data_IF_755976786199
#
_entry.id   IF_755976786199
#
_cell.length_a   1.000
_cell.length_b   1.000
_cell.length_c   1.000
_cell.angle_alpha   90.00
_cell.angle_beta   90.00
_cell.angle_gamma   90.00
#
_symmetry.space_group_name_H-M   'P 1'
#
loop_
_entity.id
_entity.type
_entity.pdbx_description
1 polymer ?
#
# COMPACT_ATOMS: atom_id res chain seq x y z
N UNK A 1 4.02 17.23 16.00
CA UNK A 1 3.34 16.09 16.34
C UNK A 1 1.89 16.40 16.38
N UNK A 2 1.10 17.48 16.81
CA UNK A 2 -0.37 17.91 17.04
C UNK A 2 -0.87 17.30 15.67
N UNK A 3 -0.27 18.25 14.49
CA UNK A 3 -0.84 18.48 13.19
C UNK A 3 -0.98 17.01 12.57
N UNK A 4 -0.05 16.75 12.74
CA UNK A 4 0.20 15.19 11.92
C UNK A 4 -0.72 14.13 12.38
N UNK A 5 -1.52 13.82 13.78
CA UNK A 5 -1.99 13.06 14.36
C UNK A 5 -3.57 13.71 14.21
N UNK A 6 -3.74 14.95 13.71
CA UNK A 6 -5.02 15.45 13.33
C UNK A 6 -5.30 15.20 11.91
N UNK A 7 -4.20 15.03 11.21
CA UNK A 7 -4.32 14.91 9.80
C UNK A 7 -4.77 13.72 9.13
N UNK A 8 -3.83 12.39 9.91
CA UNK A 8 -4.18 11.21 9.95
C UNK A 8 -5.89 10.43 10.53
N UNK A 9 -5.95 11.41 11.78
CA UNK A 9 -7.39 10.95 12.26
C UNK A 9 -8.39 11.16 10.91
N UNK A 10 -8.20 12.64 10.41
CA UNK A 10 -9.16 13.24 9.27
C UNK A 10 -8.93 12.13 8.15
N UNK A 11 -7.75 11.69 7.39
CA UNK A 11 -7.76 10.56 7.23
C UNK A 11 -8.47 9.37 6.76
N UNK A 12 -8.58 8.87 8.76
CA UNK A 12 -9.23 7.40 8.79
C UNK A 12 -10.53 7.75 8.86
N UNK A 13 -11.00 8.90 9.52
CA UNK A 13 -12.51 9.40 9.14
C UNK A 13 -13.36 9.45 7.95
N UNK A 14 -11.90 10.04 7.05
CA UNK A 14 -12.48 10.49 5.73
C UNK A 14 -13.08 8.77 4.73
N UNK A 15 -11.57 8.07 5.24
CA UNK A 15 -11.67 6.63 4.11
C UNK A 15 -12.92 5.63 4.84
N UNK A 16 -13.39 5.75 5.86
CA UNK A 16 -14.61 5.20 6.77
C UNK A 16 -15.87 5.73 5.89
N UNK A 17 -15.94 7.39 5.84
CA UNK A 17 -17.21 7.95 5.36
C UNK A 17 -16.93 7.47 3.87
N UNK A 18 -16.02 7.50 3.06
CA UNK A 18 -16.02 7.81 1.16
C UNK A 18 -15.95 5.88 0.89
N UNK A 19 -15.41 4.80 1.92
CA UNK A 19 -15.66 3.84 1.93
C UNK A 19 -17.84 3.36 1.77
N UNK A 20 -18.03 3.85 2.96
CA UNK A 20 -19.48 3.39 3.50
C UNK A 20 -20.18 4.17 2.18
N UNK A 21 -20.05 5.49 1.84
CA UNK A 21 -20.76 5.99 0.74
C UNK A 21 -20.65 5.44 -0.65
N UNK A 22 -19.38 4.75 -0.86
CA UNK A 22 -18.96 3.71 -2.26
C UNK A 22 -19.84 2.80 -2.21
N UNK A 23 -20.33 1.90 -0.74
CA UNK A 23 -20.78 0.70 -0.68
C UNK A 23 -22.36 0.71 -0.46
N UNK A 24 -22.77 2.09 -0.33
CA UNK A 24 -23.91 2.57 -0.71
C UNK A 24 -24.66 2.37 -1.90
N UNK A 25 -23.64 3.25 -2.63
CA UNK A 25 -23.66 3.33 -4.22
C UNK A 25 -23.76 2.30 -4.59
N UNK A 26 -22.62 0.98 -4.92
CA UNK A 26 -22.93 -0.16 -4.70
C UNK A 26 -24.07 -1.05 -4.99
N UNK A 27 -24.73 -0.98 -3.72
CA UNK A 27 -25.95 -1.89 -3.34
C UNK A 27 -27.06 -1.25 -4.19
N UNK A 28 -26.72 -0.04 -4.42
CA UNK A 28 -28.13 0.44 -4.72
C UNK A 28 -28.05 0.61 -6.69
N UNK A 29 -27.16 0.96 -7.26
CA UNK A 29 -27.18 1.65 -8.43
C UNK A 29 -25.93 0.85 -9.54
N UNK A 30 -25.27 0.09 -8.66
CA UNK A 30 -23.88 -0.66 -9.66
C UNK A 30 -24.24 -1.91 -9.79
N UNK A 31 -23.56 -2.38 -11.03
CA UNK A 31 -23.44 -3.66 -11.85
C UNK A 31 -22.97 -4.66 -10.98
N UNK A 32 -23.44 -5.96 -11.42
CA UNK A 32 -22.52 -7.18 -10.31
C UNK A 32 -21.32 -7.21 -10.64
N UNK A 33 -20.69 -6.76 -11.43
CA UNK A 33 -18.82 -6.65 -11.37
C UNK A 33 -18.25 -5.54 -10.69
N UNK A 34 -18.94 -4.24 -10.94
CA UNK A 34 -18.55 -2.78 -10.42
C UNK A 34 -18.57 -3.20 -8.76
N UNK A 35 -19.68 -4.07 -8.55
CA UNK A 35 -20.04 -3.76 -7.36
C UNK A 35 -19.22 -4.88 -6.54
N UNK A 36 -19.28 -5.79 -7.00
CA UNK A 36 -18.01 -6.80 -6.68
C UNK A 36 -16.83 -6.11 -6.30
N UNK A 37 -15.54 -5.67 -7.27
CA UNK A 37 -14.73 -4.62 -6.86
C UNK A 37 -14.65 -4.06 -5.72
N UNK A 38 -15.96 -3.60 -5.16
CA UNK A 38 -15.95 -2.34 -4.61
C UNK A 38 -16.41 -3.25 -2.86
N UNK A 39 -17.09 -4.47 -3.59
CA UNK A 39 -17.08 -5.03 -2.13
C UNK A 39 -15.29 -6.13 -1.79
N UNK A 40 -14.44 -6.02 -2.06
CA UNK A 40 -13.48 -6.45 -2.54
C UNK A 40 -12.47 -5.44 -1.66
N UNK A 41 -12.43 -3.98 -2.27
CA UNK A 41 -11.83 -2.50 -2.06
C UNK A 41 -12.46 -2.26 -0.32
N UNK A 42 -13.99 -3.06 -0.12
CA UNK A 42 -14.11 -2.83 1.79
C UNK A 42 -13.43 -4.23 2.27
N UNK A 43 -12.98 -5.44 1.44
CA UNK A 43 -12.73 -6.25 2.10
C UNK A 43 -11.15 -5.84 2.42
N UNK A 44 -10.50 -5.03 1.62
CA UNK A 44 -8.90 -4.61 1.77
C UNK A 44 -9.07 -3.71 3.33
N UNK A 45 -10.24 -2.66 3.12
CA UNK A 45 -10.44 -1.81 4.07
C UNK A 45 -10.23 -2.57 5.92
N UNK A 46 -11.10 -3.89 5.49
CA UNK A 46 -11.95 -4.27 6.81
C UNK A 46 -10.08 -4.85 7.54
N UNK A 47 -9.55 -5.84 6.15
CA UNK A 47 -8.22 -7.08 6.80
C UNK A 47 -7.15 -6.18 7.02
N UNK A 48 -6.96 -5.12 6.05
CA UNK A 48 -5.41 -4.36 6.05
C UNK A 48 -5.43 -3.13 7.02
N UNK A 49 -6.08 -2.64 6.59
CA UNK A 49 -6.31 -0.98 7.25
C UNK A 49 -6.96 -1.14 8.55
N UNK A 50 -7.88 -1.73 8.81
CA UNK A 50 -8.24 -1.65 10.08
C UNK A 50 -8.15 -3.05 11.49
N UNK A 51 -8.04 -4.31 10.54
CA UNK A 51 -7.42 -4.96 11.50
C UNK A 51 -6.31 -5.42 11.65
N UNK A 52 -5.71 -5.02 9.97
CA UNK A 52 -3.53 -4.95 9.92
C UNK A 52 -3.20 -3.60 11.06
N UNK A 53 -3.78 -2.77 10.59
CA UNK A 53 -3.30 -1.26 11.12
C UNK A 53 -3.64 -1.13 12.79
N UNK A 54 -4.78 -1.90 13.22
CA UNK A 54 -5.18 -1.68 14.53
C UNK A 54 -3.54 -2.93 15.33
N UNK A 55 -3.37 -3.77 14.41
CA UNK A 55 -2.87 -5.14 15.12
C UNK A 55 -1.40 -4.17 14.84
N UNK A 56 -0.85 -4.02 14.20
CA UNK A 56 0.33 -3.15 13.75
C UNK A 56 0.41 -1.74 15.35
N UNK A 57 -0.56 -1.21 15.41
CA UNK A 57 -0.50 0.04 16.33
C UNK A 57 -1.03 -0.92 17.76
N UNK A 58 -0.95 -1.83 17.98
CA UNK A 58 -1.22 -2.52 19.35
C UNK A 58 -0.51 -3.17 19.94
N UNK A 59 0.68 -3.69 19.13
CA UNK A 59 1.54 -4.88 18.71
C UNK A 59 3.41 -3.47 18.77
N UNK A 60 3.26 -2.40 18.26
CA UNK A 60 4.12 -2.02 17.60
C UNK A 60 5.55 -1.96 18.65
N UNK A 61 5.02 -1.86 19.95
CA UNK A 61 6.42 -1.60 20.92
C UNK A 61 6.53 -3.04 20.97
N UNK A 62 6.42 -4.42 20.91
CA UNK A 62 6.57 -5.62 21.16
C UNK A 62 7.55 -6.11 19.86
N UNK A 63 6.63 -5.55 18.65
CA UNK A 63 7.08 -5.64 17.24
C UNK A 63 8.85 -5.09 17.19
N UNK A 64 9.22 -3.57 17.41
CA UNK A 64 9.79 -3.13 17.57
C UNK A 64 11.00 -3.88 18.63
N UNK A 65 10.85 -4.03 19.98
CA UNK A 65 11.92 -5.10 20.63
C UNK A 65 12.25 -6.17 20.29
N UNK A 66 11.61 -7.40 19.60
CA UNK A 66 11.90 -8.28 18.60
C UNK A 66 12.72 -8.07 17.54
N UNK A 67 12.39 -7.02 16.82
CA UNK A 67 13.16 -6.65 15.43
C UNK A 67 14.81 -5.99 15.81
N UNK A 68 14.71 -5.12 16.76
CA UNK A 68 16.11 -4.74 17.46
C UNK A 68 16.94 -5.70 18.08
N UNK A 69 16.01 -7.23 18.42
CA UNK A 69 16.70 -8.20 18.99
C UNK A 69 17.93 -9.07 16.99
N UNK A 70 17.47 -8.76 15.96
CA UNK A 70 17.93 -9.65 14.92
C UNK A 70 19.19 -8.82 14.65
N UNK A 71 19.81 -9.48 14.21
CA UNK A 71 21.36 -9.45 14.05
C UNK A 71 22.05 -8.98 13.03
N UNK A 72 21.00 -8.66 11.87
CA UNK A 72 21.01 -8.15 10.38
C UNK A 72 21.11 -6.63 10.48
N UNK A 73 21.80 -6.00 9.24
CA UNK A 73 21.88 -4.58 9.44
C UNK A 73 20.51 -4.07 8.88
N UNK A 74 20.73 -3.10 10.16
CA UNK A 74 19.08 -2.30 10.34
C UNK A 74 18.11 -1.99 9.05
N UNK A 75 18.80 -1.40 7.72
CA UNK A 75 18.76 -1.08 6.94
C UNK A 75 17.95 -2.20 5.97
N UNK A 76 18.57 -3.15 5.95
CA UNK A 76 18.67 -4.05 5.14
C UNK A 76 17.16 -5.06 5.85
N UNK A 77 17.03 -4.79 7.58
CA UNK A 77 16.01 -5.57 8.28
C UNK A 77 14.72 -4.62 7.63
N UNK A 78 14.95 -2.89 7.71
CA UNK A 78 13.70 -2.66 7.12
C UNK A 78 13.50 -2.84 5.93
N UNK A 79 14.43 -3.09 4.75
CA UNK A 79 13.65 -3.53 3.40
C UNK A 79 13.06 -4.54 3.69
N UNK A 80 13.58 -5.84 3.90
CA UNK A 80 13.11 -7.37 4.37
C UNK A 80 11.60 -7.01 5.12
N UNK A 81 11.78 -5.91 6.10
CA UNK A 81 10.65 -5.64 6.99
C UNK A 81 8.88 -5.55 6.01
N UNK A 82 9.78 -4.26 5.71
CA UNK A 82 8.40 -3.62 4.60
C UNK A 82 8.61 -4.91 3.25
N UNK A 83 9.20 -5.46 2.82
CA UNK A 83 8.63 -6.87 1.89
C UNK A 83 7.59 -7.57 2.17
N UNK A 84 8.10 -8.03 3.53
CA UNK A 84 7.20 -8.92 4.00
C UNK A 84 5.76 -8.23 4.54
N UNK A 85 5.26 -7.18 4.82
CA UNK A 85 4.05 -6.45 5.31
C UNK A 85 3.69 -6.32 3.48
N UNK A 86 4.43 -6.09 2.78
CA UNK A 86 4.14 -5.91 1.36
C UNK A 86 3.55 -7.40 0.48
N UNK A 87 4.36 -8.19 0.67
CA UNK A 87 3.98 -9.61 0.16
C UNK A 87 2.46 -10.20 1.64
N UNK A 88 2.39 -9.76 2.33
CA UNK A 88 1.05 -9.38 3.03
C UNK A 88 0.34 -8.90 2.80
N UNK A 89 -0.20 -8.39 2.98
CA UNK A 89 -1.05 -6.98 1.71
C UNK A 89 -1.41 -7.49 0.47
N UNK A 90 -0.81 -8.00 -0.56
CA UNK A 90 -0.68 -8.82 -1.77
C UNK A 90 -1.92 -9.75 -1.40
N UNK A 91 -1.12 -10.67 -0.23
CA UNK A 91 -2.08 -12.06 0.26
C UNK A 91 -3.44 -12.06 0.72
N UNK A 92 -3.73 -10.35 1.12
CA UNK A 92 -4.71 -10.15 1.41
C UNK A 92 -5.71 -9.83 0.13
N UNK A 93 -4.74 -8.60 -0.94
CA UNK A 93 -5.71 -8.66 -2.26
C UNK A 93 -6.20 -9.36 -2.96
N UNK A 94 -5.04 -10.33 -3.31
CA UNK A 94 -5.19 -11.49 -4.16
C UNK A 94 -6.44 -12.41 -3.80
N UNK A 95 -5.93 -12.65 -2.25
CA UNK A 95 -7.36 -13.30 -1.59
C UNK A 95 -8.84 -12.40 -2.14
N UNK A 96 -8.95 -11.79 -1.68
CA UNK A 96 -10.21 -10.71 -1.94
C UNK A 96 -10.43 -10.95 -3.66
N UNK A 97 -9.79 -11.41 -4.32
CA UNK A 97 -9.88 -11.06 -5.75
C UNK A 97 -10.49 -12.58 -6.07
N UNK A 98 -9.45 -13.54 -5.56
CA UNK A 98 -10.18 -14.87 -5.39
C UNK A 98 -11.64 -15.19 -4.65
N UNK A 99 -12.24 -14.26 -4.01
CA UNK A 99 -13.32 -14.18 -3.16
C UNK A 99 -14.00 -13.59 -4.57
N UNK A 100 -13.82 -13.66 -5.53
CA UNK A 100 -15.01 -12.94 -6.46
C UNK A 100 -16.58 -13.80 -6.71
N UNK A 101 -16.35 -14.97 -6.29
CA UNK A 101 -17.78 -15.85 -6.47
C UNK A 101 -18.65 -15.56 -5.12
N UNK A 102 -17.86 -15.36 -4.19
CA UNK A 102 -19.29 -15.08 -2.98
C UNK A 102 -19.17 -13.35 -3.15
N UNK A 103 -18.85 -12.67 -4.21
CA UNK A 103 -19.55 -11.64 -4.26
C UNK A 103 -20.61 -11.40 -5.55
N UNK A 104 -20.80 -12.64 -5.76
CA UNK A 104 -22.34 -12.84 -7.07
C UNK A 104 -21.39 -13.01 -8.61
N UNK A 105 -19.98 -13.31 -8.63
CA UNK A 105 -19.61 -12.58 -10.10
C UNK A 105 -18.63 -14.00 -9.99
N UNK A 106 -18.08 -14.17 -11.66
CA UNK A 106 -16.86 -15.34 -11.81
C UNK A 106 -15.51 -14.51 -11.47
N UNK A 107 -15.07 -15.73 -10.99
CA UNK A 107 -13.22 -15.32 -10.75
C UNK A 107 -12.91 -14.45 -12.20
N UNK A 108 -12.20 -13.68 -12.27
CA UNK A 108 -11.86 -12.75 -13.49
C UNK A 108 -12.78 -11.78 -14.22
N UNK A 109 -14.12 -11.65 -13.48
CA UNK A 109 -15.54 -10.66 -14.45
C UNK A 109 -15.02 -9.42 -13.14
N UNK A 110 -14.60 -9.44 -12.14
CA UNK A 110 -14.12 -8.38 -10.98
C UNK A 110 -12.90 -8.96 -10.45
N UNK A 111 -12.04 -8.28 -10.41
CA UNK A 111 -10.83 -7.74 -9.51
C UNK A 111 -9.97 -6.60 -9.06
N UNK A 112 -9.02 -6.77 -7.91
CA UNK A 112 -8.38 -5.79 -7.53
C UNK A 112 -6.89 -5.69 -7.61
N UNK A 113 -6.76 -7.12 -8.48
CA UNK A 113 -4.94 -6.81 -8.42
C UNK A 113 -5.11 -8.06 -9.98
N UNK A 114 -3.83 -7.92 -10.85
CA UNK A 114 -3.74 -8.30 -12.17
C UNK A 114 -3.64 -9.49 -12.37
N UNK A 115 -3.60 -10.29 -11.29
CA UNK A 115 -3.86 -11.81 -11.50
C UNK A 115 -4.14 -12.66 -10.27
N UNK A 116 -5.09 -14.04 -10.34
CA UNK A 116 -5.51 -14.45 -9.23
C UNK A 116 -4.34 -15.71 -8.68
N UNK A 117 -3.02 -15.84 -9.02
CA UNK A 117 -2.19 -16.16 -8.38
C UNK A 117 -1.44 -15.41 -7.59
N UNK A 118 -0.97 -16.12 -6.30
CA UNK A 118 -0.57 -14.69 -5.60
C UNK A 118 1.13 -14.65 -6.06
N UNK A 119 2.18 -15.86 -6.18
CA UNK A 119 3.26 -15.56 -6.81
C UNK A 119 3.35 -14.46 -8.26
N UNK A 120 2.75 -14.71 -9.01
CA UNK A 120 2.90 -14.17 -10.72
C UNK A 120 2.16 -13.00 -9.95
N UNK A 121 1.08 -12.20 -9.33
CA UNK A 121 1.65 -10.88 -8.47
C UNK A 121 2.47 -10.17 -7.78
N UNK A 122 3.31 -11.25 -6.81
CA UNK A 122 3.95 -10.32 -6.01
C UNK A 122 5.54 -10.50 -6.62
N UNK A 123 5.67 -11.62 -8.03
CA UNK A 123 6.72 -11.85 -8.65
C UNK A 123 6.95 -10.54 -9.86
N UNK A 124 5.78 -10.61 -10.45
CA UNK A 124 5.55 -9.64 -11.55
C UNK A 124 5.03 -8.35 -11.96
N UNK A 125 4.32 -7.90 -10.59
CA UNK A 125 3.11 -6.80 -10.70
C UNK A 125 3.55 -5.67 -9.81
N UNK A 126 3.82 -6.32 -8.50
CA UNK A 126 3.45 -5.62 -7.19
C UNK A 126 4.69 -5.73 -6.44
N UNK A 127 5.16 -6.63 -5.78
CA UNK A 127 5.99 -6.55 -4.49
C UNK A 127 7.52 -6.69 -4.73
N UNK A 128 7.74 -7.21 -6.74
CA UNK A 128 8.94 -6.37 -7.10
C UNK A 128 9.36 -5.48 -7.61
N UNK A 129 7.98 -4.74 -7.86
CA UNK A 129 8.35 -3.22 -8.18
C UNK A 129 8.33 -1.96 -7.01
N UNK A 130 8.01 -2.67 -5.26
CA UNK A 130 8.14 -2.48 -4.54
C UNK A 130 9.31 -2.66 -3.55
N UNK A 131 10.33 -3.50 -4.33
CA UNK A 131 11.52 -3.26 -3.26
C UNK A 131 12.17 -2.57 -3.44
N UNK A 132 12.61 -1.70 -4.68
CA UNK A 132 13.25 -1.05 -5.18
C UNK A 132 12.78 0.58 -4.52
N UNK A 133 11.53 0.65 -4.50
CA UNK A 133 11.16 2.23 -3.13
C UNK A 133 11.19 1.39 -1.93
N UNK A 134 11.68 0.37 -1.74
CA UNK A 134 11.85 -0.03 0.08
C UNK A 134 13.48 0.61 0.15
N UNK A 135 13.97 0.02 -0.66
CA UNK A 135 15.77 0.29 -1.07
C UNK A 135 15.92 1.87 -0.85
N UNK A 136 14.96 2.58 -1.85
CA UNK A 136 15.11 3.93 -1.94
C UNK A 136 14.41 4.94 -0.23
N UNK A 137 13.53 4.32 0.53
CA UNK A 137 13.43 4.66 2.00
C UNK A 137 14.83 4.18 2.80
N UNK A 138 15.41 3.00 2.25
CA UNK A 138 16.23 2.58 3.25
C UNK A 138 17.17 3.58 3.08
N UNK A 139 17.77 3.89 2.14
CA UNK A 139 18.97 4.76 1.04
C UNK A 139 18.39 6.24 1.66
N UNK A 140 17.63 6.76 1.96
CA UNK A 140 16.78 8.27 2.62
C UNK A 140 17.31 7.85 4.17
N UNK A 141 16.51 7.53 5.01
CA UNK A 141 16.89 6.74 6.32
C UNK A 141 18.03 6.69 6.47
N UNK A 142 18.70 6.42 5.93
CA UNK A 142 20.54 6.05 5.96
C UNK A 142 21.39 7.88 6.11
N UNK A 143 20.88 8.57 5.66
CA UNK A 143 20.88 10.05 5.53
C UNK A 143 19.98 10.61 6.45
N UNK A 144 18.88 10.87 6.51
CA UNK A 144 18.05 12.14 6.98
C UNK A 144 17.47 10.83 8.20
N UNK A 145 17.05 11.47 9.53
CA UNK A 145 16.56 10.97 10.89
C UNK A 145 14.81 11.68 10.84
N UNK A 146 14.01 10.55 9.48
CA UNK A 146 12.75 10.77 9.19
C UNK A 146 11.87 10.34 10.55
N UNK A 147 11.30 11.18 11.13
CA UNK A 147 10.24 10.18 12.23
C UNK A 147 9.57 9.03 11.65
N UNK A 148 9.08 8.16 12.07
CA UNK A 148 7.94 7.70 11.34
C UNK A 148 6.39 7.57 10.98
N UNK A 149 6.44 8.81 11.75
CA UNK A 149 4.66 9.26 11.26
C UNK A 149 5.35 10.21 9.84
N UNK A 150 6.40 10.62 9.52
CA UNK A 150 7.40 11.40 8.69
C UNK A 150 7.27 10.68 7.80
N UNK A 151 7.41 9.37 7.78
CA UNK A 151 7.51 8.49 6.57
C UNK A 151 6.02 7.88 5.94
N UNK A 152 5.40 7.72 7.01
CA UNK A 152 3.79 7.24 6.73
C UNK A 152 3.26 8.16 5.50
N UNK A 153 3.36 9.64 5.53
CA UNK A 153 2.30 9.85 4.70
C UNK A 153 2.90 10.29 3.68
N UNK A 154 4.60 10.38 2.83
CA UNK A 154 5.05 10.79 1.98
C UNK A 154 5.21 9.19 1.12
N UNK A 155 5.34 8.19 1.41
CA UNK A 155 4.93 6.64 1.34
C UNK A 155 3.46 6.31 1.02
N UNK A 156 2.56 6.95 1.79
CA UNK A 156 1.04 6.41 1.70
C UNK A 156 0.93 7.74 0.01
N UNK A 157 1.55 8.79 0.23
CA UNK A 157 1.07 9.64 -0.93
C UNK A 157 1.52 9.06 -2.19
N UNK A 158 2.93 8.27 -2.63
CA UNK A 158 3.63 7.98 -3.42
C UNK A 158 2.53 6.69 -3.58
N UNK A 159 1.70 5.92 -2.54
CA UNK A 159 1.41 4.75 -3.28
C UNK A 159 -0.36 4.97 -4.00
N UNK A 160 -0.63 6.14 -3.44
CA UNK A 160 -1.74 7.22 -4.20
C UNK A 160 -1.48 7.51 -5.35
N UNK A 161 -0.45 7.88 -5.78
CA UNK A 161 0.02 8.40 -6.93
C UNK A 161 0.26 7.27 -7.98
N UNK A 162 0.59 6.35 -7.44
CA UNK A 162 0.58 4.64 -8.29
C UNK A 162 -0.57 4.85 -8.95
N UNK A 163 -1.78 4.46 -7.72
CA UNK A 163 -2.87 4.07 -8.28
C UNK A 163 -3.79 5.22 -9.07
N UNK A 164 -3.30 6.56 -8.61
CA UNK A 164 -4.22 6.99 -9.31
C UNK A 164 -4.03 7.32 -10.55
N UNK A 165 -2.89 6.89 -11.38
CA UNK A 165 -2.78 6.55 -12.53
C UNK A 165 -3.68 5.35 -13.41
N UNK A 166 -4.13 4.72 -12.45
CA UNK A 166 -4.96 3.56 -13.11
C UNK A 166 -6.22 3.70 -12.44
N UNK A 167 -7.27 4.29 -11.53
CA UNK A 167 -8.02 3.98 -10.99
C UNK A 167 -9.13 5.00 -11.35
N UNK A 168 -8.93 5.83 -12.24
CA UNK A 168 -9.70 6.99 -13.16
C UNK A 168 -10.22 7.92 -12.13
N UNK A 169 -11.52 8.93 -12.42
CA UNK A 169 -12.10 10.51 -11.91
C UNK A 169 -12.48 10.20 -10.44
N UNK A 170 -12.72 8.97 -10.11
CA UNK A 170 -13.56 8.99 -8.52
C UNK A 170 -12.10 8.35 -7.48
N UNK A 171 -11.18 7.88 -8.01
CA UNK A 171 -10.38 7.33 -7.23
C UNK A 171 -9.52 9.12 -6.33
N UNK A 172 -9.32 9.94 -6.73
CA UNK A 172 -9.11 11.70 -5.82
C UNK A 172 -10.30 11.48 -4.41
N UNK A 173 -11.78 10.92 -4.17
CA UNK A 173 -11.96 10.14 -3.12
C UNK A 173 -12.08 9.58 -2.48
N UNK A 174 -10.97 8.63 -2.93
CA UNK A 174 -10.33 7.24 -2.31
C UNK A 174 -8.79 7.57 -1.81
N UNK A 175 -8.34 9.00 -2.36
CA UNK A 175 -6.85 9.04 -1.76
C UNK A 175 -6.29 8.85 -0.58
N UNK A 176 -7.59 8.80 0.60
CA UNK A 176 -7.17 8.31 2.12
C UNK A 176 -7.30 6.61 2.22
N UNK A 177 -8.00 6.32 1.13
CA UNK A 177 -7.72 4.90 1.25
C UNK A 177 -6.46 4.09 0.91
N UNK A 178 -6.12 4.71 0.24
CA UNK A 178 -4.55 4.09 -1.23
C UNK A 178 -3.65 4.49 -0.06
N UNK A 179 -3.50 5.86 1.09
CA UNK A 179 -2.36 6.51 1.71
C UNK A 179 -2.50 5.43 2.64
N UNK A 180 -3.19 4.39 3.51
CA UNK A 180 -3.44 3.55 4.33
C UNK A 180 -3.02 2.40 3.76
N UNK A 181 -3.63 2.11 2.33
CA UNK A 181 -2.63 0.32 1.84
C UNK A 181 -1.56 0.89 1.76
N UNK A 182 -0.65 1.54 1.21
CA UNK A 182 0.49 1.48 0.97
C UNK A 182 1.59 2.09 2.17
N UNK A 183 0.92 3.04 2.86
CA UNK A 183 1.31 3.18 4.24
C UNK A 183 1.93 2.57 5.50
N UNK A 184 1.15 1.32 5.36
CA UNK A 184 1.34 0.97 6.74
C UNK A 184 2.22 -0.53 6.11
N UNK A 185 2.63 -0.54 5.31
CA UNK A 185 3.93 -1.40 4.94
C UNK A 185 5.31 -1.16 5.23
N UNK A 186 4.96 0.19 5.39
CA UNK A 186 6.68 0.84 5.71
C UNK A 186 6.54 1.78 7.27
N UNK A 187 5.37 2.25 7.74
CA UNK A 187 5.30 2.54 8.95
C UNK A 187 5.69 1.81 9.96
N UNK A 188 5.64 0.69 10.35
CA UNK A 188 6.03 -0.21 11.40
C UNK A 188 7.36 -0.66 11.54
N UNK A 189 7.77 -0.75 9.93
CA UNK A 189 9.47 -0.94 9.96
C UNK A 189 10.14 0.38 10.24
N UNK A 190 9.89 1.59 9.91
CA UNK A 190 10.20 2.82 10.12
C UNK A 190 10.27 3.00 11.48
N UNK A 191 9.02 2.79 12.34
CA UNK A 191 8.95 2.54 13.48
C UNK A 191 10.33 1.78 14.28
N UNK A 192 10.47 0.72 13.72
CA UNK A 192 11.62 -0.04 14.51
C UNK A 192 13.03 0.24 14.58
N UNK A 193 12.98 1.01 13.69
CA UNK A 193 13.91 1.84 13.92
C UNK A 193 14.82 2.96 14.56
N UNK A 194 15.89 2.53 15.65
CA UNK A 194 16.17 3.46 16.19
C UNK A 194 16.27 4.79 15.82
N UNK A 195 16.20 5.95 16.91
CA UNK A 195 16.44 7.07 16.16
C UNK A 195 17.85 7.47 15.96
N UNK A 196 18.32 7.79 14.92
CA UNK A 196 19.76 8.16 14.93
C UNK A 196 20.41 9.45 15.06
N UNK A 197 21.06 9.25 16.49
CA UNK A 197 21.66 10.26 16.69
C UNK A 197 22.30 11.23 15.98
N UNK A 198 22.81 10.72 14.76
CA UNK A 198 23.73 11.86 14.22
C UNK A 198 23.24 12.03 12.92
N UNK A 199 22.34 11.66 12.48
CA UNK A 199 21.41 11.75 11.46
C UNK A 199 20.92 13.22 11.19
N UNK A 200 20.98 13.73 10.46
CA UNK A 200 20.10 15.12 9.83
C UNK A 200 18.76 15.39 9.44
N UNK A 201 18.03 16.15 10.44
CA UNK A 201 16.62 16.12 9.73
C UNK A 201 16.76 16.44 9.21
N UNK A 202 15.20 16.22 7.81
CA UNK A 202 15.03 16.48 6.84
C UNK A 202 14.29 17.89 6.39
N UNK A 203 14.78 18.33 5.48
CA UNK A 203 14.35 19.77 4.76
C UNK A 203 12.93 19.32 4.81
N UNK A 204 11.74 20.70 4.06
CA UNK A 204 10.72 20.23 3.67
C UNK A 204 10.46 19.57 2.15
N UNK A 205 11.55 20.29 1.30
CA UNK A 205 11.76 19.77 -0.06
C UNK A 205 12.63 17.93 -0.31
N UNK A 206 13.04 17.59 1.03
CA UNK A 206 13.01 16.60 1.04
C UNK A 206 12.10 15.30 1.13
N UNK A 207 10.92 15.89 1.48
CA UNK A 207 9.57 15.46 1.66
C UNK A 207 8.76 15.32 0.29
N UNK A 208 8.94 16.27 -0.48
CA UNK A 208 8.49 16.36 -1.95
C UNK A 208 9.29 14.92 -2.67
N UNK A 209 11.14 15.23 -2.46
CA UNK A 209 11.91 13.52 -3.05
C UNK A 209 11.54 12.48 -2.05
N UNK A 210 11.09 12.51 -1.20
CA UNK A 210 10.65 11.48 -0.67
C UNK A 210 9.21 10.58 -0.92
N UNK A 211 8.36 11.20 -1.90
CA UNK A 211 7.28 10.88 -2.58
C UNK A 211 7.67 10.55 -4.17
N UNK A 212 8.55 11.41 -4.77
CA UNK A 212 8.73 10.86 -6.19
C UNK A 212 10.42 10.32 -5.85
N UNK A 213 10.67 10.30 -5.31
CA UNK A 213 12.39 9.19 -5.81
C UNK A 213 12.15 8.05 -5.98
N UNK A 214 10.76 7.31 -5.10
CA UNK A 214 10.38 6.15 -5.25
C UNK A 214 9.80 5.44 -6.12
N UNK A 215 9.55 6.17 -7.13
CA UNK A 215 8.97 5.80 -8.70
C UNK A 215 10.69 5.89 -9.75
N UNK A 216 11.75 6.71 -9.27
CA UNK A 216 13.19 6.54 -9.64
C UNK A 216 13.24 5.80 -9.59
N UNK A 217 13.56 4.57 -8.22
CA UNK A 217 14.13 3.30 -7.84
C UNK A 217 13.13 2.28 -8.87
N UNK A 218 11.62 2.43 -8.85
CA UNK A 218 11.11 1.54 -9.36
C UNK A 218 11.22 1.38 -10.86
N UNK A 219 11.84 2.20 -11.92
CA UNK A 219 11.24 2.15 -13.44
C UNK A 219 11.98 1.25 -13.60
N UNK A 220 13.19 1.58 -13.41
CA UNK A 220 14.30 0.44 -14.09
C UNK A 220 14.09 -1.45 -14.02
N UNK A 221 13.07 -1.45 -12.46
CA UNK A 221 12.61 -2.40 -12.60
C UNK A 221 11.49 -3.05 -13.22
N UNK A 222 10.02 -2.00 -13.47
CA UNK A 222 9.12 -1.92 -13.85
C UNK A 222 9.42 -1.94 -15.55
N UNK A 223 10.67 -1.49 -15.93
CA UNK A 223 11.42 -1.70 -17.34
C UNK A 223 11.63 -2.87 -17.94
N UNK A 224 12.29 -3.52 -16.73
CA UNK A 224 12.92 -5.05 -16.96
C UNK A 224 11.37 -6.22 -16.79
N UNK A 225 10.57 -5.94 -15.75
CA UNK A 225 9.54 -7.04 -16.01
C UNK A 225 8.64 -6.72 -16.84
N UNK A 226 8.08 -5.34 -17.24
CA UNK A 226 7.54 -4.90 -18.72
C UNK A 226 8.16 -5.94 -19.79
N UNK A 227 9.33 -5.94 -20.00
CA UNK A 227 10.17 -6.87 -21.04
C UNK A 227 9.53 -8.13 -20.85
N UNK A 228 10.27 -8.59 -20.04
CA UNK A 228 10.04 -10.37 -19.74
C UNK A 228 8.50 -10.42 -19.38
N UNK A 229 7.81 -9.93 -19.47
CA UNK A 229 6.38 -9.78 -18.70
C UNK A 229 5.22 -9.08 -19.31
N UNK A 230 4.97 -8.99 -20.36
CA UNK A 230 4.00 -8.02 -21.31
C UNK A 230 3.10 -7.88 -21.04
N UNK A 231 2.48 -9.11 -20.59
CA UNK A 231 0.87 -8.85 -19.80
C UNK A 231 0.57 -8.39 -18.75
N UNK A 232 0.33 -7.16 -18.30
CA UNK A 232 -0.10 -6.10 -17.70
C UNK A 232 -1.01 -6.74 -16.58
N UNK A 233 -2.25 -7.07 -17.28
CA UNK A 233 -3.69 -7.80 -16.82
C UNK A 233 -3.64 -9.04 -17.06
N UNK A 234 -4.22 -10.28 -16.72
CA UNK A 234 -4.30 -11.74 -16.53
C UNK A 234 -6.03 -11.81 -16.99
N UNK A 235 -6.55 -10.81 -16.30
CA UNK A 235 -8.42 -10.85 -16.44
C UNK A 235 -8.50 -10.09 -17.30
N UNK A 236 -9.89 -9.95 -18.37
CA UNK A 236 -10.34 -9.13 -19.13
C UNK A 236 -10.99 -7.79 -18.91
N UNK A 237 -10.22 -6.93 -19.38
CA UNK A 237 -11.45 -5.64 -19.04
C UNK A 237 -12.61 -5.58 -18.27
N UNK A 238 -12.40 -5.11 -17.16
CA UNK A 238 -14.16 -5.10 -16.43
C UNK A 238 -14.98 -3.85 -17.28
N UNK A 239 -16.06 -4.53 -17.83
CA UNK A 239 -16.82 -3.53 -18.68
C UNK A 239 -17.72 -2.71 -17.95
N UNK A 240 -17.81 -1.10 -18.09
CA UNK A 240 -18.37 -0.17 -18.06
C UNK A 240 -19.93 -0.64 -17.15
N UNK A 241 -20.05 -0.44 -16.04
CA UNK A 241 -21.58 -0.61 -15.57
C UNK A 241 -21.80 -2.35 -15.75
N UNK A 242 -20.84 -3.52 -15.69
CA UNK A 242 -20.94 -4.43 -15.58
C UNK A 242 -20.87 -5.08 -13.94
#
# INVERSE_FOLDING_TARGET
>A
MTMLRTLIRFLAAWTILSTLFVLFIAIIDMGPNSRAVIFMGAGLVLLWIVLGGTLMWTTRDRVRDFVSGIRLPRLLTFVLFCTLLALTEEAVTVSMTNLAPLFGVSLGAAYITASANYLDVVALHSVVVFVPMFICWAWMLSRWDFRPAEVFLPFGLTGFLAEAQFAGRFNLAQAPFWIFVYELMVWLPAYTLSSRNEAKRPRWWMFLLAVILPFVFAIPVAIIISYLHPIQIHFPPIPPNS
#
